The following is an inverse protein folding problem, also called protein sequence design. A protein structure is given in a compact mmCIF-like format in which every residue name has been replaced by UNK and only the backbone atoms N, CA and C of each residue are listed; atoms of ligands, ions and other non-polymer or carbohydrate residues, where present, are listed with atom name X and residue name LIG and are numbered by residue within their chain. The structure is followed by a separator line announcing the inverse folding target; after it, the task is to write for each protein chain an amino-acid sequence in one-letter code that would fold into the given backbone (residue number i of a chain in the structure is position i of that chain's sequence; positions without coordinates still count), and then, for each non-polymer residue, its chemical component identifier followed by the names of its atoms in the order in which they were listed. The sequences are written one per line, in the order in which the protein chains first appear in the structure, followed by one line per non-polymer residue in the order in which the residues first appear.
data_IF_131030367796
#
_entry.id   IF_131030367796
#
_cell.length_a   1.000
_cell.length_b   1.000
_cell.length_c   1.000
_cell.angle_alpha   90.00
_cell.angle_beta   90.00
_cell.angle_gamma   90.00
#
_symmetry.space_group_name_H-M   'P 1'
#
loop_
_entity.id
_entity.type
_entity.pdbx_description
1 polymer ?
#
# COMPACT_ATOMS: atom_id res chain seq x y z
N UNK A 1 69.86 19.32 -14.64
CA UNK A 1 69.29 18.82 -13.06
C UNK A 1 67.48 19.51 -13.29
N UNK A 2 66.74 18.96 -13.68
CA UNK A 2 65.33 19.05 -13.94
C UNK A 2 64.78 17.79 -14.58
N UNK A 3 64.84 16.59 -13.59
CA UNK A 3 64.20 15.62 -14.14
C UNK A 3 62.85 15.37 -12.95
N UNK A 4 61.85 14.74 -12.79
CA UNK A 4 60.77 14.82 -11.75
C UNK A 4 59.72 15.76 -11.58
N UNK A 5 58.90 16.31 -12.16
CA UNK A 5 57.66 17.07 -11.82
C UNK A 5 56.14 16.35 -12.37
N UNK A 6 56.75 15.55 -13.80
CA UNK A 6 55.53 14.69 -14.63
C UNK A 6 54.50 13.50 -13.91
N UNK A 7 55.61 13.01 -12.93
CA UNK A 7 55.51 11.64 -12.44
C UNK A 7 54.64 11.87 -11.26
N UNK A 8 54.13 13.29 -10.87
CA UNK A 8 53.02 13.49 -9.51
C UNK A 8 51.81 13.52 -9.98
N UNK A 9 51.93 14.32 -10.97
CA UNK A 9 50.11 14.60 -11.65
C UNK A 9 49.51 13.37 -12.06
N UNK A 10 49.74 12.41 -12.85
CA UNK A 10 49.18 11.58 -13.09
C UNK A 10 48.42 10.52 -11.99
N UNK A 11 49.53 10.35 -11.25
CA UNK A 11 48.74 9.71 -9.68
C UNK A 11 47.39 10.25 -8.92
N UNK A 12 47.41 11.59 -9.26
CA UNK A 12 46.44 12.64 -8.00
C UNK A 12 45.03 12.21 -9.18
N UNK A 13 45.38 12.11 -10.75
CA UNK A 13 43.88 12.10 -11.08
C UNK A 13 43.50 10.38 -11.51
N UNK A 14 44.15 9.35 -11.11
CA UNK A 14 43.61 8.28 -10.33
C UNK A 14 43.29 7.88 -9.54
N UNK A 15 43.14 8.66 -8.74
CA UNK A 15 42.29 8.65 -6.88
C UNK A 15 40.99 9.59 -7.30
N UNK A 16 40.53 10.63 -8.39
CA UNK A 16 39.62 11.31 -8.39
C UNK A 16 38.64 10.21 -9.39
N UNK A 17 38.95 9.50 -9.98
CA UNK A 17 38.45 8.50 -10.55
C UNK A 17 37.08 7.62 -9.77
N UNK A 18 37.59 7.56 -8.49
CA UNK A 18 37.24 6.78 -7.52
C UNK A 18 36.12 7.60 -6.69
N UNK A 19 35.79 8.57 -5.95
CA UNK A 19 35.55 9.79 -5.02
C UNK A 19 33.91 10.56 -5.28
N UNK A 20 33.30 9.55 -6.08
CA UNK A 20 31.73 10.31 -6.46
C UNK A 20 31.09 8.93 -6.40
N UNK A 21 31.00 7.99 -5.08
CA UNK A 21 29.90 7.20 -5.03
C UNK A 21 29.50 7.25 -3.74
N UNK A 22 29.64 8.49 -3.22
CA UNK A 22 28.71 9.38 -1.83
C UNK A 22 27.66 9.93 -2.84
N UNK A 23 26.76 8.87 -2.83
CA UNK A 23 25.17 9.73 -3.15
C UNK A 23 24.49 8.45 -3.84
N UNK A 24 24.55 7.42 -4.24
CA UNK A 24 24.41 6.37 -4.40
C UNK A 24 23.02 5.88 -3.45
N UNK A 25 21.90 5.71 -3.40
CA UNK A 25 20.69 5.33 -2.25
C UNK A 25 20.20 4.35 -3.03
N UNK A 26 19.62 3.29 -2.35
CA UNK A 26 18.87 1.74 -2.49
C UNK A 26 17.62 2.34 -2.53
N UNK A 27 17.00 1.65 -4.06
CA UNK A 27 15.29 1.91 -3.88
C UNK A 27 14.85 0.72 -4.49
N UNK A 28 13.54 0.45 -4.20
CA UNK A 28 12.44 -0.74 -4.36
C UNK A 28 13.07 -2.13 -3.44
N UNK A 29 12.11 -3.44 -3.90
CA UNK A 29 12.43 -4.37 -3.23
C UNK A 29 13.83 -5.04 -3.80
N UNK A 30 14.28 -5.04 -4.90
CA UNK A 30 15.63 -5.48 -5.04
C UNK A 30 16.86 -4.48 -5.04
N UNK A 31 16.47 -3.80 -4.55
CA UNK A 31 17.47 -2.59 -3.88
C UNK A 31 18.50 -2.27 -4.73
N UNK A 32 17.87 -1.46 -6.33
CA UNK A 32 18.11 -0.82 -7.26
C UNK A 32 18.84 0.44 -7.01
N UNK A 33 20.11 0.52 -7.74
CA UNK A 33 20.87 2.37 -7.33
C UNK A 33 20.17 3.33 -8.08
N UNK A 34 19.60 4.04 -7.29
CA UNK A 34 19.14 5.99 -7.74
C UNK A 34 20.95 6.29 -7.43
N UNK A 35 21.23 7.22 -8.55
CA UNK A 35 22.40 8.11 -8.62
C UNK A 35 21.54 9.39 -9.23
N UNK A 36 21.64 10.43 -9.36
CA UNK A 36 21.78 11.69 -10.34
C UNK A 36 20.30 12.06 -10.34
N UNK A 37 18.75 11.09 -9.83
CA UNK A 37 17.53 11.03 -10.39
C UNK A 37 17.13 9.84 -11.89
N UNK A 38 18.16 9.06 -11.60
CA UNK A 38 18.46 8.00 -12.68
C UNK A 38 18.49 6.51 -11.26
N UNK A 39 18.16 5.56 -12.21
CA UNK A 39 17.77 4.30 -11.49
C UNK A 39 18.72 3.19 -12.22
N UNK A 40 19.84 2.16 -11.46
CA UNK A 40 20.57 1.24 -12.48
C UNK A 40 19.93 0.45 -11.73
N UNK A 41 18.84 -0.89 -12.62
CA UNK A 41 18.47 -2.00 -11.98
C UNK A 41 19.48 -2.87 -11.16
N UNK A 42 18.69 -3.99 -10.77
CA UNK A 42 19.67 -5.07 -10.05
C UNK A 42 20.14 -5.76 -10.93
N UNK A 43 21.56 -6.81 -10.65
CA UNK A 43 22.67 -7.16 -11.86
C UNK A 43 20.95 -8.75 -11.53
N UNK A 44 20.95 -9.13 -13.15
CA UNK A 44 19.96 -10.62 -13.28
C UNK A 44 18.56 -9.93 -13.09
N UNK A 45 18.19 -8.24 -13.11
CA UNK A 45 16.45 -7.83 -13.58
C UNK A 45 15.78 -8.14 -14.94
N UNK A 46 14.79 -8.48 -14.32
CA UNK A 46 14.04 -9.03 -16.01
C UNK A 46 12.49 -8.91 -15.64
N UNK A 47 11.66 -9.09 -16.46
CA UNK A 47 10.30 -8.81 -16.83
C UNK A 47 9.54 -10.18 -16.08
N UNK A 48 8.81 -10.25 -15.43
CA UNK A 48 7.96 -11.29 -14.59
C UNK A 48 7.10 -11.77 -15.99
N UNK A 49 7.31 -13.37 -16.84
CA UNK A 49 6.72 -13.47 -17.74
C UNK A 49 5.57 -14.36 -17.78
N UNK A 50 5.40 -15.36 -16.24
CA UNK A 50 4.94 -16.42 -16.10
C UNK A 50 4.90 -16.38 -14.67
N UNK A 51 3.80 -17.59 -14.13
CA UNK A 51 3.35 -17.54 -12.88
C UNK A 51 4.42 -18.25 -11.92
N UNK A 52 5.77 -18.81 -12.01
CA UNK A 52 6.75 -18.72 -11.53
C UNK A 52 7.30 -17.78 -10.86
N UNK A 53 7.31 -16.87 -12.10
CA UNK A 53 8.29 -15.74 -11.84
C UNK A 53 7.36 -15.20 -10.99
N UNK A 54 5.89 -14.70 -10.80
CA UNK A 54 5.62 -14.12 -9.81
C UNK A 54 5.71 -14.89 -8.57
N UNK A 55 5.64 -16.46 -8.17
CA UNK A 55 5.68 -16.97 -6.68
C UNK A 55 7.25 -16.79 -6.41
N UNK A 56 8.43 -16.65 -7.18
CA UNK A 56 9.87 -16.27 -7.25
C UNK A 56 9.61 -15.02 -6.65
N UNK A 57 9.11 -14.03 -7.26
CA UNK A 57 8.94 -12.51 -6.35
C UNK A 57 8.08 -12.85 -4.93
N UNK A 58 7.46 -13.19 -4.96
CA UNK A 58 6.34 -13.68 -3.28
C UNK A 58 7.03 -14.20 -2.70
N UNK A 59 8.23 -15.53 -2.50
CA UNK A 59 9.10 -16.18 -2.09
C UNK A 59 10.51 -15.20 -2.00
N UNK A 60 10.83 -13.84 -1.96
CA UNK A 60 12.24 -13.81 -2.62
C UNK A 60 12.66 -12.98 -1.43
N UNK A 61 11.28 -12.68 -0.44
CA UNK A 61 11.99 -11.96 0.89
C UNK A 61 10.34 -11.55 1.39
N UNK A 62 10.84 -11.64 3.00
CA UNK A 62 9.80 -11.15 3.54
C UNK A 62 8.80 -10.10 3.53
N UNK A 63 9.70 -8.83 2.81
CA UNK A 63 8.61 -7.78 2.46
C UNK A 63 8.25 -7.80 1.21
N UNK A 64 8.00 -8.14 0.67
CA UNK A 64 7.38 -8.94 -1.00
C UNK A 64 5.84 -8.78 -1.02
N UNK A 65 5.35 -7.83 -1.78
CA UNK A 65 3.55 -7.90 -1.55
C UNK A 65 3.57 -9.24 -2.09
N UNK A 66 1.99 -9.79 -1.80
CA UNK A 66 1.13 -10.86 -2.12
C UNK A 66 0.59 -10.46 -3.29
N UNK A 67 0.61 -11.42 -4.40
CA UNK A 67 0.45 -10.84 -5.86
C UNK A 67 -0.68 -11.66 -6.51
N UNK A 68 -1.82 -11.49 -6.91
CA UNK A 68 -2.71 -12.47 -7.67
C UNK A 68 -1.93 -13.37 -8.88
N UNK A 69 -1.55 -14.57 -8.42
CA UNK A 69 -1.00 -15.24 -9.35
C UNK A 69 -1.79 -15.97 -10.43
N UNK A 70 -3.02 -16.42 -9.88
CA UNK A 70 -4.33 -16.59 -10.59
C UNK A 70 -4.39 -16.21 -12.05
N UNK A 71 -4.37 -15.01 -11.87
CA UNK A 71 -4.54 -13.59 -13.02
C UNK A 71 -3.79 -13.17 -13.50
N UNK A 72 -2.82 -13.54 -14.16
CA UNK A 72 -1.23 -13.00 -14.95
C UNK A 72 -1.26 -11.49 -15.71
N UNK A 73 -2.56 -11.86 -16.35
CA UNK A 73 -3.18 -10.25 -17.21
C UNK A 73 -3.20 -9.24 -16.65
N UNK A 74 -3.01 -8.64 -14.95
CA UNK A 74 -3.24 -7.74 -14.72
C UNK A 74 -2.14 -8.20 -13.30
N UNK A 75 -1.51 -6.81 -12.64
CA UNK A 75 -0.54 -6.67 -11.93
C UNK A 75 -1.39 -6.74 -10.03
N UNK A 76 -2.11 -7.45 -9.72
CA UNK A 76 -2.97 -7.22 -8.68
C UNK A 76 -2.45 -7.71 -7.25
N UNK A 77 -2.01 -6.80 -6.59
CA UNK A 77 -1.64 -6.81 -5.09
C UNK A 77 -2.75 -7.20 -4.24
N UNK A 78 -2.55 -7.98 -3.30
CA UNK A 78 -3.08 -8.76 -2.26
C UNK A 78 -2.99 -8.02 -0.65
N UNK A 79 -4.02 -7.07 0.06
CA UNK A 79 -4.13 -6.72 0.88
C UNK A 79 -4.81 -7.55 1.89
N UNK A 80 -4.30 -8.90 2.64
CA UNK A 80 -5.54 -9.47 3.50
C UNK A 80 -5.77 -8.72 5.00
N UNK A 81 -6.88 -8.98 5.25
CA UNK A 81 -7.12 -9.01 7.06
C UNK A 81 -6.06 -10.18 7.61
N UNK A 82 -5.82 -9.54 8.83
CA UNK A 82 -4.76 -10.12 9.43
C UNK A 82 -3.57 -10.90 9.73
N UNK A 83 -3.16 -10.41 8.11
CA UNK A 83 -1.76 -10.72 7.53
C UNK A 83 -0.77 -9.78 8.29
N UNK A 84 0.65 -10.81 8.16
CA UNK A 84 1.93 -10.16 8.80
C UNK A 84 2.11 -8.49 7.82
N UNK A 85 1.61 -8.64 6.46
CA UNK A 85 1.77 -7.63 5.56
C UNK A 85 0.92 -6.14 6.38
N UNK A 86 -0.01 -6.16 7.10
CA UNK A 86 -0.91 -5.25 7.61
C UNK A 86 -0.16 -4.35 8.59
N UNK A 87 0.53 -5.21 9.35
CA UNK A 87 1.85 -4.31 10.56
C UNK A 87 2.90 -4.38 10.14
N UNK A 88 3.96 -4.88 8.88
CA UNK A 88 4.98 -4.57 7.86
C UNK A 88 4.95 -3.59 6.69
N UNK A 89 3.87 -3.94 5.98
CA UNK A 89 3.94 -3.38 4.89
C UNK A 89 4.37 -3.67 3.59
N UNK A 90 4.45 -3.76 2.52
CA UNK A 90 5.37 -4.59 1.50
C UNK A 90 5.95 -3.48 0.14
N UNK A 91 7.01 -3.88 -0.53
CA UNK A 91 7.43 -2.94 -1.65
C UNK A 91 7.43 -3.70 -2.86
N UNK A 92 6.52 -3.17 -4.24
CA UNK A 92 6.82 -4.06 -5.59
C UNK A 92 7.48 -2.98 -6.53
N UNK A 93 8.36 -3.73 -7.20
CA UNK A 93 9.04 -2.76 -8.09
C UNK A 93 8.55 -3.25 -9.54
N UNK A 94 8.01 -2.12 -10.23
CA UNK A 94 7.33 -1.84 -11.40
C UNK A 94 8.24 -1.16 -12.90
N UNK A 95 8.43 -1.55 -13.81
CA UNK A 95 8.74 -1.17 -14.74
C UNK A 95 7.22 -0.75 -15.77
N UNK A 96 7.24 0.86 -16.34
CA UNK A 96 6.81 1.77 -16.93
C UNK A 96 7.00 2.62 -18.09
N UNK A 97 6.40 3.29 -18.52
CA UNK A 97 6.62 4.39 -20.05
C UNK A 97 6.07 5.71 -19.37
N UNK A 98 5.25 5.64 -18.21
CA UNK A 98 4.92 6.37 -17.86
C UNK A 98 5.70 7.53 -16.98
N UNK A 99 6.05 8.85 -16.88
CA UNK A 99 6.96 9.90 -16.92
C UNK A 99 6.03 10.65 -15.39
N UNK A 100 4.95 11.37 -15.58
CA UNK A 100 4.70 12.32 -14.75
C UNK A 100 3.23 11.66 -13.70
N UNK A 101 2.77 10.33 -14.33
CA UNK A 101 1.66 9.72 -13.87
C UNK A 101 1.30 8.22 -13.54
N UNK A 102 0.93 7.94 -12.67
CA UNK A 102 0.51 6.77 -11.82
C UNK A 102 -0.43 6.33 -11.90
N UNK A 103 -1.18 5.49 -12.84
CA UNK A 103 -2.58 4.66 -13.03
C UNK A 103 -2.60 3.31 -12.21
N UNK A 104 -3.74 3.18 -11.62
CA UNK A 104 -4.15 1.89 -11.05
C UNK A 104 -5.65 1.73 -10.70
N UNK A 105 -6.18 0.33 -10.51
CA UNK A 105 -7.59 -0.05 -9.92
C UNK A 105 -7.20 -0.30 -8.27
N UNK A 106 -8.48 0.54 -7.44
CA UNK A 106 -8.24 0.26 -5.97
C UNK A 106 -9.60 -0.34 -5.73
N UNK A 107 -9.54 -1.50 -4.93
CA UNK A 107 -10.67 -2.44 -4.71
C UNK A 107 -10.90 -2.87 -3.38
N UNK A 108 -11.94 -3.32 -3.06
CA UNK A 108 -12.36 -4.05 -1.64
C UNK A 108 -13.14 -5.59 -1.92
N UNK A 109 -12.80 -6.79 -1.27
CA UNK A 109 -13.89 -7.51 -1.79
C UNK A 109 -13.84 -8.44 -0.55
N UNK A 110 -15.23 -8.80 -0.37
CA UNK A 110 -15.79 -9.42 1.00
C UNK A 110 -16.75 -10.59 0.27
N UNK A 111 -16.37 -12.07 0.78
CA UNK A 111 -17.05 -13.50 0.67
C UNK A 111 -18.56 -13.24 1.05
N UNK A 112 -18.92 -12.90 2.35
CA UNK A 112 -20.49 -12.87 2.31
C UNK A 112 -21.11 -11.23 1.67
N UNK A 113 -20.52 -10.77 0.56
CA UNK A 113 -20.76 -9.54 0.03
C UNK A 113 -20.06 -8.17 0.73
N UNK A 114 -19.78 -6.79 -0.43
CA UNK A 114 -19.20 -5.97 0.42
C UNK A 114 -19.99 -4.52 1.27
N UNK A 115 -21.70 -5.30 1.49
CA UNK A 115 -22.54 -4.55 2.76
C UNK A 115 -22.30 -5.20 4.18
N UNK A 116 -21.35 -6.44 4.38
CA UNK A 116 -20.84 -6.54 5.67
C UNK A 116 -19.60 -6.35 6.22
N UNK A 117 -18.57 -5.54 5.26
CA UNK A 117 -17.79 -5.31 5.75
C UNK A 117 -17.44 -3.77 5.46
N UNK A 118 -18.43 -3.20 5.07
CA UNK A 118 -18.13 -1.52 5.01
C UNK A 118 -19.91 -0.93 5.50
N UNK A 119 -20.58 -1.97 6.20
CA UNK A 119 -21.57 -1.10 6.81
C UNK A 119 -21.75 -0.53 7.97
N UNK A 120 -20.41 -0.81 8.67
CA UNK A 120 -19.99 -0.04 10.38
C UNK A 120 -20.12 0.98 10.27
N UNK A 121 -20.16 2.14 9.22
CA UNK A 121 -19.61 3.61 9.44
C UNK A 121 -18.53 4.12 9.90
N UNK A 122 -17.59 3.37 10.19
CA UNK A 122 -16.49 3.17 10.64
C UNK A 122 -15.68 4.28 9.31
N UNK A 123 -15.00 5.46 9.50
CA UNK A 123 -14.22 5.75 8.25
C UNK A 123 -12.86 5.22 8.65
N UNK A 124 -12.79 4.45 9.72
CA UNK A 124 -11.36 4.24 9.77
C UNK A 124 -10.94 2.68 10.03
N UNK A 125 -11.96 2.16 9.11
CA UNK A 125 -12.26 0.41 9.15
C UNK A 125 -11.64 -0.14 7.64
N UNK A 126 -11.50 0.55 6.85
CA UNK A 126 -11.01 -0.06 5.34
C UNK A 126 -9.91 0.80 4.73
N UNK A 127 -8.80 1.33 5.08
CA UNK A 127 -8.17 2.09 4.82
C UNK A 127 -7.00 1.61 4.65
N UNK A 128 -5.67 2.00 3.35
CA UNK A 128 -4.83 1.40 2.68
C UNK A 128 -4.33 2.38 2.23
N UNK A 129 -2.66 2.57 3.26
CA UNK A 129 -2.44 3.67 3.14
C UNK A 129 -0.85 3.22 2.60
N UNK A 130 -0.79 4.30 1.05
CA UNK A 130 0.73 3.62 0.69
C UNK A 130 1.50 4.88 0.46
N UNK A 131 2.80 4.50 -0.46
CA UNK A 131 3.71 5.45 -1.05
C UNK A 131 4.53 4.94 -2.15
N UNK A 132 5.37 6.03 -2.75
CA UNK A 132 5.28 5.56 -3.99
C UNK A 132 7.20 6.34 -4.19
N UNK A 133 8.11 5.81 -5.08
CA UNK A 133 9.46 6.36 -5.32
C UNK A 133 10.24 7.25 -4.44
N UNK A 134 10.03 5.88 -2.89
CA UNK A 134 10.70 6.73 -2.16
C UNK A 134 12.17 5.78 -2.02
N UNK A 135 13.13 5.69 -1.72
CA UNK A 135 14.45 5.41 -1.12
C UNK A 135 14.03 4.56 0.53
N UNK A 136 14.66 3.00 -0.19
CA UNK A 136 14.17 2.25 1.11
C UNK A 136 14.81 2.59 2.46
N UNK A 137 15.51 3.58 2.49
CA UNK A 137 15.50 4.58 3.91
C UNK A 137 14.50 5.54 4.03
N UNK A 138 14.31 6.17 3.02
CA UNK A 138 12.51 7.13 3.60
C UNK A 138 11.65 6.53 3.62
N UNK A 139 11.58 5.32 3.22
CA UNK A 139 10.34 4.75 3.58
C UNK A 139 10.01 4.16 5.04
N UNK A 140 11.11 3.91 5.61
CA UNK A 140 11.21 3.27 6.88
C UNK A 140 10.28 4.39 7.39
N UNK A 141 10.84 5.89 7.06
CA UNK A 141 10.32 6.94 7.92
C UNK A 141 8.73 7.29 7.89
N UNK A 142 8.07 6.40 6.93
CA UNK A 142 6.60 6.43 6.76
C UNK A 142 5.86 5.81 7.31
N UNK A 143 6.80 4.38 8.04
CA UNK A 143 5.99 3.25 8.19
C UNK A 143 5.47 3.27 9.64
N UNK A 144 5.68 4.64 10.31
CA UNK A 144 5.25 4.95 11.92
C UNK A 144 4.05 6.53 11.23
N UNK A 145 4.41 6.03 10.10
CA UNK A 145 2.55 7.90 9.43
C UNK A 145 3.64 9.46 8.89
N UNK A 146 2.82 9.75 8.69
CA UNK A 146 3.23 11.15 8.27
C UNK A 146 4.40 12.02 9.16
N UNK A 147 5.25 13.04 8.48
CA UNK A 147 6.19 13.34 9.13
C UNK A 147 5.78 15.13 9.87
N UNK A 148 5.48 15.40 11.20
CA UNK A 148 5.02 16.38 11.47
C UNK A 148 6.10 17.56 11.89
N UNK A 149 5.94 18.67 11.14
CA UNK A 149 6.63 19.59 12.14
C UNK A 149 5.99 20.74 12.87
N UNK A 150 6.74 21.27 13.80
CA UNK A 150 6.35 22.73 14.48
C UNK A 150 6.17 23.50 13.42
N UNK A 151 4.57 24.31 13.61
CA UNK A 151 3.89 24.70 12.96
C UNK A 151 2.26 24.71 13.21
N UNK A 152 1.50 26.21 13.06
CA UNK A 152 0.14 26.28 12.90
C UNK A 152 0.11 25.98 11.58
N UNK A 153 -1.07 25.13 11.39
CA UNK A 153 -1.59 24.73 10.18
C UNK A 153 -3.57 24.66 10.89
N UNK A 154 -4.29 25.27 9.82
CA UNK A 154 -5.84 24.99 10.51
C UNK A 154 -6.04 23.54 10.45
N UNK A 155 -6.69 22.70 11.60
CA UNK A 155 -7.20 21.35 11.58
C UNK A 155 -6.66 20.37 12.24
N UNK A 156 -5.44 20.75 12.68
CA UNK A 156 -4.36 20.04 13.18
C UNK A 156 -4.49 19.96 14.84
N UNK A 157 -4.46 18.92 15.77
CA UNK A 157 -3.91 19.53 17.25
C UNK A 157 -2.76 19.12 17.63
N UNK A 158 -1.70 18.57 16.66
CA UNK A 158 -0.53 18.27 16.84
C UNK A 158 0.26 18.51 15.59
N UNK A 159 0.46 19.31 14.96
CA UNK A 159 1.60 20.59 14.59
C UNK A 159 1.13 19.98 12.87
N UNK A 160 1.42 20.03 11.88
CA UNK A 160 1.69 20.63 10.71
C UNK A 160 2.30 18.93 10.23
N UNK A 161 1.69 18.41 8.97
CA UNK A 161 1.94 17.69 7.80
C UNK A 161 2.97 18.27 7.13
N UNK A 162 4.70 17.80 6.97
CA UNK A 162 5.70 18.16 6.23
C UNK A 162 5.61 17.33 5.11
N UNK A 163 5.74 16.23 4.87
CA UNK A 163 5.77 14.99 4.16
C UNK A 163 5.05 13.96 4.62
N UNK A 164 4.22 13.86 3.69
CA UNK A 164 3.19 12.04 3.90
C UNK A 164 3.21 11.51 2.24
N UNK A 165 2.78 10.32 2.45
CA UNK A 165 1.92 9.16 1.46
C UNK A 165 0.58 9.47 1.39
N UNK A 166 -0.07 8.67 0.32
CA UNK A 166 -1.55 8.61 0.46
C UNK A 166 -2.19 7.61 1.40
N UNK A 167 -3.39 7.29 1.59
CA UNK A 167 -4.00 6.58 1.60
C UNK A 167 -5.71 6.44 0.86
N UNK A 168 -6.46 5.28 0.94
CA UNK A 168 -7.49 5.03 0.15
C UNK A 168 -8.51 4.57 1.45
N UNK A 169 -9.43 5.38 1.57
CA UNK A 169 -10.47 4.81 2.62
C UNK A 169 -11.80 4.40 1.78
N UNK A 170 -12.38 3.30 2.19
CA UNK A 170 -13.91 2.75 1.67
C UNK A 170 -14.51 3.14 2.87
N UNK A 171 -15.80 3.62 2.64
CA UNK A 171 -16.49 3.97 3.53
C UNK A 171 -18.34 3.99 3.04
N UNK A 172 -18.99 3.65 4.17
CA UNK A 172 -20.30 3.06 3.50
C UNK A 172 -21.50 4.44 4.33
N UNK A 173 -21.82 5.08 3.78
CA UNK A 173 -23.22 6.19 4.01
C UNK A 173 -24.41 5.43 3.70
N UNK A 174 -25.62 6.98 3.48
CA UNK A 174 -26.63 7.07 2.97
C UNK A 174 -26.88 8.17 2.59
N UNK A 175 -27.24 8.52 1.26
CA UNK A 175 -27.42 9.69 0.66
C UNK A 175 -28.86 9.92 0.10
N UNK A 176 -30.04 10.83 -0.05
CA UNK A 176 -30.66 10.24 -0.24
C UNK A 176 -31.56 9.47 0.14
N UNK A 177 -31.37 8.70 1.12
CA UNK A 177 -32.36 7.46 1.28
C UNK A 177 -31.82 6.02 0.52
N UNK A 178 -30.51 6.27 -0.16
CA UNK A 178 -29.84 5.48 -0.73
C UNK A 178 -28.40 4.59 -0.16
N UNK A 179 -28.34 3.51 -0.13
CA UNK A 179 -27.18 3.24 0.56
C UNK A 179 -25.94 3.23 -0.53
N UNK A 180 -24.95 3.71 -0.13
CA UNK A 180 -23.72 3.93 -0.64
C UNK A 180 -22.46 3.62 -0.26
N UNK A 181 -21.41 3.13 -1.28
CA UNK A 181 -20.22 3.33 -0.60
C UNK A 181 -19.49 4.23 -1.24
N UNK A 182 -18.01 4.72 -0.42
CA UNK A 182 -17.52 5.54 -1.11
C UNK A 182 -16.45 5.24 -1.17
N UNK A 183 -15.14 5.71 -1.95
CA UNK A 183 -13.98 5.47 -2.08
C UNK A 183 -13.79 7.17 -2.00
N UNK A 184 -12.35 7.54 -1.30
CA UNK A 184 -11.79 8.55 -0.88
C UNK A 184 -9.93 8.42 -1.02
N UNK A 185 -9.42 9.01 -1.72
CA UNK A 185 -8.02 8.97 -2.05
C UNK A 185 -7.85 10.16 -1.36
N UNK A 186 -6.70 10.64 -0.04
CA UNK A 186 -6.30 11.64 0.65
C UNK A 186 -4.95 11.26 1.18
N UNK A 187 -4.28 12.65 1.20
CA UNK A 187 -2.76 12.38 1.74
C UNK A 187 -2.96 11.93 3.41
N UNK A 188 -2.30 11.03 3.86
CA UNK A 188 -2.36 10.55 5.42
C UNK A 188 -2.22 11.68 6.18
N UNK A 189 -3.04 11.42 7.28
CA UNK A 189 -3.46 12.40 8.35
C UNK A 189 -3.91 13.78 7.68
N UNK A 190 -4.49 14.00 6.66
CA UNK A 190 -5.10 15.21 6.41
C UNK A 190 -6.52 15.17 6.31
N UNK A 191 -7.51 16.01 6.42
CA UNK A 191 -8.74 15.61 6.61
C UNK A 191 -9.38 15.53 4.90
N UNK A 192 -10.37 15.22 4.07
CA UNK A 192 -11.12 14.54 2.74
C UNK A 192 -10.52 15.99 2.06
N UNK A 193 -8.97 16.13 1.23
CA UNK A 193 -8.96 16.93 0.84
C UNK A 193 -9.66 17.13 -0.48
N UNK A 194 -10.05 15.72 -1.48
CA UNK A 194 -10.70 15.55 -2.92
C UNK A 194 -11.18 13.89 -1.98
N UNK A 195 -12.72 14.03 -2.42
CA UNK A 195 -13.48 12.75 -2.58
C UNK A 195 -14.30 12.71 -3.50
N UNK A 196 -13.73 11.49 -4.97
CA UNK A 196 -14.67 11.30 -5.72
C UNK A 196 -15.46 10.51 -4.88
N UNK A 197 -17.20 10.46 -4.80
CA UNK A 197 -18.20 9.34 -4.60
C UNK A 197 -18.48 8.51 -6.05
N UNK A 198 -17.56 7.05 -5.43
CA UNK A 198 -18.38 6.39 -6.63
C UNK A 198 -19.36 5.76 -6.15
N UNK A 199 -20.72 6.35 -6.52
CA UNK A 199 -22.20 5.71 -5.91
C UNK A 199 -22.62 4.86 -6.46
N UNK A 200 -22.22 3.46 -5.40
CA UNK A 200 -22.75 2.24 -5.38
C UNK A 200 -23.83 2.35 -5.38
N UNK A 201 -25.10 1.78 -6.15
CA UNK A 201 -26.40 1.70 -5.54
C UNK A 201 -25.92 0.23 -4.80
N UNK A 202 -25.44 0.03 -3.54
CA UNK A 202 -25.09 -1.06 -3.00
C UNK A 202 -26.42 -2.37 -2.86
N UNK A 203 -26.33 -2.82 -4.10
CA UNK A 203 -27.12 -4.37 -3.96
C UNK A 203 -25.85 -5.53 -3.05
N UNK A 204 -26.79 -6.05 -1.96
CA UNK A 204 -25.92 -6.70 -0.82
C UNK A 204 -24.99 -7.91 -1.26
N UNK A 205 -25.31 -8.33 -2.57
CA UNK A 205 -24.71 -9.29 -3.14
C UNK A 205 -23.55 -9.00 -3.92
N UNK A 206 -22.67 -7.38 -4.19
CA UNK A 206 -21.86 -7.36 -4.58
C UNK A 206 -20.80 -7.51 -3.98
N UNK A 207 -19.96 -8.58 -4.17
CA UNK A 207 -18.60 -9.22 -3.54
C UNK A 207 -17.89 -8.52 -3.92
N UNK A 208 -17.74 -7.59 -4.74
CA UNK A 208 -16.44 -6.75 -4.96
C UNK A 208 -16.68 -4.98 -5.79
N UNK A 209 -15.87 -4.17 -5.10
CA UNK A 209 -16.02 -3.03 -6.11
C UNK A 209 -14.34 -2.50 -6.31
N UNK A 210 -14.61 -1.81 -7.67
CA UNK A 210 -13.00 -0.98 -8.01
C UNK A 210 -13.63 0.42 -8.42
N UNK A 211 -12.58 0.91 -7.86
CA UNK A 211 -12.57 2.45 -8.93
C UNK A 211 -11.22 2.60 -9.54
N UNK A 212 -10.51 3.25 -10.47
CA UNK A 212 -9.76 3.86 -11.35
C UNK A 212 -8.89 5.09 -10.68
N UNK A 213 -8.06 5.27 -10.39
CA UNK A 213 -7.38 6.26 -9.85
C UNK A 213 -5.82 6.57 -10.73
N UNK A 214 -5.71 8.14 -10.81
CA UNK A 214 -4.44 8.27 -12.06
C UNK A 214 -3.63 9.74 -10.77
N UNK A 215 -2.57 9.36 -10.42
CA UNK A 215 -1.80 10.76 -9.87
C UNK A 215 -1.28 10.76 -10.88
N UNK A 216 -1.28 12.71 -10.61
CA UNK A 216 -0.46 13.61 -11.56
C UNK A 216 0.65 14.37 -10.82
N UNK A 217 1.58 14.23 -11.41
CA UNK A 217 2.54 14.75 -11.28
C UNK A 217 2.58 16.52 -10.64
N UNK A 218 1.55 16.76 -12.11
CA UNK A 218 1.64 18.47 -12.47
C UNK A 218 0.59 19.04 -11.80
N UNK A 219 -0.41 17.88 -11.79
CA UNK A 219 -1.63 18.17 -11.14
C UNK A 219 -1.81 17.40 -9.60
N UNK A 220 -1.34 18.74 -8.32
CA UNK A 220 -1.62 18.39 -7.45
C UNK A 220 -2.76 17.47 -6.57
N UNK A 221 -3.87 17.73 -7.63
CA UNK A 221 -5.02 16.60 -7.34
C UNK A 221 -5.19 15.75 -7.72
N UNK A 222 -4.97 14.48 -7.05
CA UNK A 222 -5.10 12.90 -7.50
C UNK A 222 -6.87 12.97 -8.06
N UNK A 223 -6.49 12.39 -9.26
CA UNK A 223 -7.77 11.91 -10.03
C UNK A 223 -8.49 10.61 -9.42
N UNK A 224 -9.56 10.25 -9.19
CA UNK A 224 -10.57 9.15 -9.16
C UNK A 224 -11.31 9.17 -10.09
N UNK A 225 -11.24 8.39 -10.86
CA UNK A 225 -12.29 8.23 -12.23
C UNK A 225 -13.11 7.05 -11.37
N UNK A 226 -14.48 7.84 -10.89
CA UNK A 226 -15.52 6.85 -11.25
C UNK A 226 -16.08 5.89 -12.23
N UNK A 227 -16.12 4.18 -12.23
CA UNK A 227 -16.75 3.61 -13.55
C UNK A 227 -17.93 4.05 -13.64
N UNK A 228 -18.50 4.84 -12.70
CA UNK A 228 -20.26 5.62 -13.18
C UNK A 228 -19.67 7.01 -13.14
N UNK A 229 -20.25 8.06 -14.29
CA UNK A 229 -20.15 8.85 -14.56
C UNK A 229 -20.99 9.76 -13.57
N UNK A 230 -20.17 10.73 -12.91
CA UNK A 230 -20.97 11.15 -11.85
C UNK A 230 -20.34 12.89 -11.28
N UNK A 231 -21.05 13.40 -10.49
CA UNK A 231 -20.80 14.80 -10.58
C UNK A 231 -19.47 14.82 -9.55
N UNK A 232 -18.75 15.82 -9.78
CA UNK A 232 -17.31 16.55 -8.97
C UNK A 232 -18.37 17.18 -7.92
N UNK A 233 -17.93 16.63 -6.77
CA UNK A 233 -18.27 17.46 -5.45
C UNK A 233 -16.95 18.59 -5.16
N UNK A 234 -16.75 19.82 -4.80
CA UNK A 234 -16.00 20.72 -5.11
C UNK A 234 -14.96 20.48 -3.45
N UNK A 235 -13.97 20.79 -3.86
CA UNK A 235 -12.67 20.67 -3.14
C UNK A 235 -13.47 21.45 -1.39
N UNK A 236 -12.85 20.74 -0.33
CA UNK A 236 -13.13 21.07 1.01
C UNK A 236 -12.05 21.85 1.47
N UNK A 237 -12.01 23.09 1.63
CA UNK A 237 -10.31 23.66 1.46
C UNK A 237 -9.61 23.75 3.09
N UNK A 238 -10.07 22.26 3.61
CA UNK A 238 -9.29 22.53 4.99
C UNK A 238 -8.41 21.29 5.16
N UNK A 239 -7.03 21.58 5.75
CA UNK A 239 -5.67 20.95 4.97
C UNK A 239 -5.69 20.65 6.29
N UNK A 240 -4.81 19.54 7.18
CA UNK A 240 -3.46 19.55 7.86
C UNK A 240 -1.91 19.73 7.61
N UNK A 241 -2.06 20.84 6.44
CA UNK A 241 -0.62 21.21 5.70
C UNK A 241 -0.92 22.51 5.12
N UNK A 242 0.50 22.94 4.89
CA UNK A 242 0.38 24.27 4.31
C UNK A 242 0.58 24.36 3.03
N UNK A 243 1.05 23.47 2.59
CA UNK A 243 1.33 23.49 0.99
C UNK A 243 1.62 21.98 0.72
N UNK A 244 0.13 21.55 -0.32
CA UNK A 244 -0.04 20.22 -0.96
C UNK A 244 0.48 19.60 -1.69
N UNK A 245 1.17 20.45 -2.80
CA UNK A 245 1.86 20.46 -3.79
C UNK A 245 3.12 19.71 -3.09
N UNK A 246 3.90 20.56 -2.56
CA UNK A 246 4.81 20.12 -1.99
C UNK A 246 5.63 19.65 -0.59
N UNK A 247 4.47 18.85 -0.21
CA UNK A 247 4.39 18.12 1.15
C UNK A 247 3.80 16.84 0.57
N UNK A 248 3.05 16.53 -0.03
CA UNK A 248 2.95 15.35 -0.69
C UNK A 248 3.68 14.73 -1.32
N UNK A 249 4.28 13.66 -1.77
CA UNK A 249 4.90 12.50 -2.21
C UNK A 249 4.49 12.86 -3.70
N UNK A 250 5.70 13.20 -4.68
CA UNK A 250 5.50 14.11 -5.94
C UNK A 250 5.37 12.42 -6.78
N UNK A 251 4.76 11.95 -7.14
CA UNK A 251 4.64 11.02 -8.59
C UNK A 251 5.86 10.60 -9.14
N UNK A 252 6.53 10.23 -8.90
CA UNK A 252 7.93 10.04 -9.91
C UNK A 252 8.07 9.06 -10.24
N UNK A 253 8.65 8.90 -11.47
CA UNK A 253 9.17 7.24 -11.71
C UNK A 253 10.10 8.00 -12.47
N UNK A 254 11.30 6.87 -11.81
CA UNK A 254 13.16 7.06 -12.21
C UNK A 254 13.09 6.19 -13.47
N UNK A 255 13.91 7.37 -13.91
CA UNK A 255 14.32 6.51 -15.35
C UNK A 255 15.98 5.27 -15.53
N UNK A 256 15.60 4.46 -16.06
CA UNK A 256 16.64 3.84 -15.94
C UNK A 256 17.36 3.41 -16.44
N UNK A 257 19.14 3.64 -16.43
CA UNK A 257 19.94 3.55 -16.96
C UNK A 257 19.86 2.40 -17.89
N UNK A 258 19.91 2.58 -19.26
CA UNK A 258 19.84 1.70 -20.33
C UNK A 258 18.58 0.96 -20.75
N UNK A 259 18.47 0.10 -21.51
CA UNK A 259 17.27 -0.05 -22.55
C UNK A 259 16.70 -1.48 -21.89
N UNK A 260 17.29 -2.07 -21.23
CA UNK A 260 16.94 -3.43 -20.29
C UNK A 260 16.32 -3.28 -19.14
N UNK A 261 15.54 -4.63 -18.75
CA UNK A 261 14.85 -5.25 -19.23
C UNK A 261 14.27 -5.01 -20.50
N UNK A 262 13.52 -4.35 -20.66
CA UNK A 262 12.16 -3.67 -21.29
C UNK A 262 13.05 -2.39 -22.56
N UNK A 263 12.81 -2.53 -23.61
CA UNK A 263 13.36 -1.16 -24.63
C UNK A 263 12.01 0.09 -24.65
N UNK A 264 10.96 -0.46 -24.33
CA UNK A 264 9.69 0.44 -23.86
C UNK A 264 9.29 0.65 -22.70
N UNK A 265 9.74 0.12 -21.68
CA UNK A 265 9.70 0.63 -20.07
C UNK A 265 10.79 0.90 -19.43
N UNK A 266 10.97 2.09 -20.24
CA UNK A 266 12.34 2.63 -19.72
C UNK A 266 12.27 3.37 -18.21
N UNK A 267 11.44 3.14 -17.73
CA UNK A 267 11.25 3.47 -15.84
C UNK A 267 11.24 2.87 -15.12
N UNK A 268 11.45 2.80 -13.94
CA UNK A 268 11.17 2.44 -12.34
C UNK A 268 10.10 3.38 -11.86
N UNK A 269 9.00 2.49 -11.49
CA UNK A 269 8.13 2.76 -10.53
C UNK A 269 8.16 1.70 -9.53
N UNK A 270 9.05 2.04 -8.43
CA UNK A 270 8.69 1.83 -6.81
C UNK A 270 7.34 2.42 -5.85
N UNK A 271 6.33 0.31 -6.02
CA UNK A 271 4.86 1.08 -5.13
C UNK A 271 5.54 0.96 -3.60
N UNK A 272 5.25 1.25 -2.44
CA UNK A 272 4.90 0.72 -1.46
C UNK A 272 3.59 0.94 -0.60
N UNK A 273 2.89 -0.44 -0.48
CA UNK A 273 1.92 -0.56 0.92
C UNK A 273 2.79 -0.20 2.11
N UNK A 274 1.73 0.70 2.42
CA UNK A 274 2.47 1.04 4.03
C UNK A 274 1.55 -0.17 5.23
N UNK A 275 2.75 -0.68 6.16
CA UNK A 275 1.24 -0.91 7.70
C UNK A 275 0.16 0.31 7.61
N UNK A 276 -0.60 -0.42 8.24
CA UNK A 276 -2.11 0.14 8.84
C UNK A 276 -1.62 1.42 9.67
N UNK A 277 -0.81 1.37 10.94
CA UNK A 277 -0.18 2.04 11.54
C UNK A 277 0.66 3.46 11.43
N UNK A 278 0.63 3.66 9.90
CA UNK A 278 1.11 4.19 8.86
C UNK A 278 0.02 5.42 9.01
N UNK A 279 -1.18 5.14 9.01
CA UNK A 279 -2.43 6.03 8.53
C UNK A 279 -2.93 6.86 10.15
N UNK A 280 -3.65 7.45 10.37
CA UNK A 280 -4.13 8.07 11.51
C UNK A 280 -5.66 7.78 11.63
N UNK A 281 -6.36 7.44 12.72
CA UNK A 281 -7.63 7.54 12.89
C UNK A 281 -8.53 8.72 12.75
N UNK A 282 -9.79 8.71 12.20
CA UNK A 282 -10.31 10.06 11.64
C UNK A 282 -11.61 10.00 13.02
N UNK A 283 -12.07 10.97 14.00
CA UNK A 283 -12.87 11.30 14.92
C UNK A 283 -15.00 11.38 13.91
N UNK A 284 -14.43 11.77 12.36
CA UNK A 284 -15.74 12.03 11.78
C UNK A 284 -16.34 10.80 11.57
N UNK A 285 -18.14 11.65 11.85
CA UNK A 285 -19.37 10.61 11.14
C UNK A 285 -19.22 10.92 10.03
N UNK A 286 -20.03 9.80 9.15
CA UNK A 286 -20.25 10.12 7.24
C UNK A 286 -20.89 11.15 7.31
N UNK A 287 -22.43 11.19 7.89
CA UNK A 287 -23.53 12.34 8.20
C UNK A 287 -22.63 13.34 7.94
N UNK A 288 -21.29 13.47 8.73
CA UNK A 288 -20.71 15.12 8.50
C UNK A 288 -19.89 15.33 6.91
N UNK A 289 -19.62 14.19 6.87
CA UNK A 289 -18.86 14.53 5.42
C UNK A 289 -19.86 14.88 3.90
N UNK A 290 -21.55 14.57 4.30
CA UNK A 290 -22.72 14.29 3.53
C UNK A 290 -23.15 15.87 4.19
N UNK A 291 -23.51 16.22 4.71
CA UNK A 291 -23.88 17.76 5.22
C UNK A 291 -22.42 18.93 5.43
N UNK A 292 -21.22 18.14 5.27
CA UNK A 292 -20.31 19.74 5.47
C UNK A 292 -20.08 20.23 7.16
N UNK A 293 -20.37 19.71 7.95
CA UNK A 293 -20.51 19.97 9.52
C UNK A 293 -19.06 19.71 9.80
N UNK A 294 -18.07 20.89 10.49
CA UNK A 294 -16.97 20.73 10.41
C UNK A 294 -16.23 20.12 11.88
N UNK A 295 -17.02 20.05 12.71
CA UNK A 295 -16.21 19.41 14.22
C UNK A 295 -15.60 18.13 13.69
N UNK A 296 -14.37 17.92 13.17
CA UNK A 296 -13.42 16.63 13.39
C UNK A 296 -12.08 16.97 13.85
N UNK A 297 -11.03 15.90 14.50
CA UNK A 297 -9.82 16.27 14.97
C UNK A 297 -9.24 14.75 14.27
N UNK A 298 -8.38 15.17 13.49
CA UNK A 298 -7.13 13.99 13.36
C UNK A 298 -6.38 13.29 14.74
N UNK A 299 -6.57 12.36 15.17
CA UNK A 299 -5.98 12.02 16.40
C UNK A 299 -4.46 11.13 15.74
N UNK A 300 -3.15 11.84 16.59
CA UNK A 300 -2.28 11.34 15.81
C UNK A 300 -1.46 10.45 16.56
N UNK A 301 -2.10 9.84 17.27
CA UNK A 301 -1.71 8.80 18.00
C UNK A 301 -2.28 7.51 17.50
N UNK A 302 -3.79 7.61 17.32
CA UNK A 302 -4.41 6.57 17.45
C UNK A 302 -4.33 6.05 16.17
N UNK A 303 -4.29 4.72 15.75
CA UNK A 303 -4.05 3.94 14.16
C UNK A 303 -5.57 3.39 13.70
N UNK A 304 -5.73 3.29 12.88
CA UNK A 304 -7.25 2.46 12.18
C UNK A 304 -6.98 1.18 12.64
N UNK A 305 -8.00 0.99 13.31
CA UNK A 305 -8.46 -1.13 12.89
C UNK A 305 -7.93 -1.85 11.75
N UNK A 306 -7.26 -1.42 10.96
CA UNK A 306 -7.04 -2.07 9.95
C UNK A 306 -8.19 -2.59 9.57
N UNK A 307 -7.93 -3.19 7.72
CA UNK A 307 -8.58 -3.45 6.96
C UNK A 307 -10.33 -4.34 7.84
N UNK A 308 -11.83 -4.64 7.68
CA UNK A 308 -12.85 -5.14 8.33
C UNK A 308 -12.89 -5.56 6.59
N UNK A 309 -12.88 -5.58 5.35
CA UNK A 309 -12.87 -6.33 3.98
C UNK A 309 -12.23 -7.25 4.21
N UNK A 310 -12.32 -8.79 3.48
CA UNK A 310 -11.53 -9.67 4.02
C UNK A 310 -9.99 -9.70 2.85
N UNK A 311 -10.29 -8.77 1.59
CA UNK A 311 -9.41 -8.65 1.17
C UNK A 311 -9.41 -6.85 0.45
N UNK A 312 -8.67 -6.08 0.07
CA UNK A 312 -8.16 -5.18 -0.04
C UNK A 312 -7.65 -4.95 -1.57
N UNK A 313 -7.19 -4.15 -3.00
CA UNK A 313 -6.60 -4.80 -4.00
C UNK A 313 -5.91 -3.44 -4.32
N UNK A 314 -5.20 -3.74 -5.45
CA UNK A 314 -4.44 -2.53 -6.01
C UNK A 314 -3.94 -3.46 -7.34
N UNK A 315 -4.50 -3.06 -8.55
CA UNK A 315 -4.25 -3.34 -9.59
C UNK A 315 -3.48 -2.84 -10.93
N UNK A 316 -2.45 -2.79 -11.28
CA UNK A 316 -2.16 -2.22 -11.96
C UNK A 316 -2.52 -3.20 -13.45
N UNK A 317 -2.85 -2.39 -14.57
CA UNK A 317 -3.17 -3.00 -16.09
C UNK A 317 -1.67 -3.25 -16.84
N UNK A 318 -1.25 -4.54 -16.94
CA UNK A 318 -0.10 -4.58 -17.44
C UNK A 318 0.35 -4.21 -18.97
N UNK A 319 -0.20 -3.21 -19.69
CA UNK A 319 -0.38 -2.54 -20.76
C UNK A 319 0.40 -1.45 -20.41
N UNK A 320 0.41 -1.06 -19.30
CA UNK A 320 1.15 0.52 -18.72
C UNK A 320 2.05 -0.21 -17.81
N UNK A 321 2.27 -1.31 -17.49
CA UNK A 321 2.88 -1.89 -15.75
C UNK A 321 3.50 -2.98 -16.24
N UNK A 322 5.09 -3.40 -15.93
CA UNK A 322 5.19 -5.17 -15.74
C UNK A 322 5.94 -4.88 -14.59
N UNK A 323 5.89 -6.35 -14.25
CA UNK A 323 6.27 -6.65 -12.68
C UNK A 323 8.14 -7.21 -13.07
N UNK A 324 8.85 -6.34 -11.99
CA UNK A 324 9.94 -6.37 -12.67
C UNK A 324 10.49 -7.42 -11.11
N UNK A 325 11.65 -8.31 -11.78
CA UNK A 325 11.86 -9.66 -11.12
C UNK A 325 13.56 -9.61 -11.00
N UNK A 326 14.05 -10.63 -10.56
CA UNK A 326 15.62 -10.61 -10.33
C UNK A 326 15.57 -12.02 -10.68
N UNK A 327 16.05 -12.60 -11.59
CA UNK A 327 16.52 -14.37 -11.76
C UNK A 327 16.83 -14.57 -10.78
N UNK A 328 16.99 -15.85 -10.31
CA UNK A 328 17.69 -16.64 -9.08
C UNK A 328 19.10 -16.48 -9.48
N UNK A 329 19.79 -16.23 -8.51
CA UNK A 329 21.23 -16.31 -8.34
C UNK A 329 21.82 -17.88 -8.71
N UNK A 330 21.79 -18.37 -10.11
CA UNK A 330 22.45 -20.03 -10.44
C UNK A 330 23.55 -19.72 -9.71
N UNK A 331 23.30 -20.49 -8.26
CA UNK A 331 24.36 -20.85 -7.53
C UNK A 331 25.80 -21.34 -8.27
N UNK A 332 26.72 -20.75 -8.02
CA UNK A 332 27.88 -20.92 -8.60
C UNK A 332 28.07 -22.70 -8.88
N UNK A 333 28.18 -23.02 -9.84
CA UNK A 333 28.83 -24.49 -9.43
C UNK A 333 29.34 -24.78 -8.89
N UNK A 334 29.47 -25.86 -8.00
CA UNK A 334 29.74 -26.99 -6.92
C UNK A 334 31.28 -27.02 -7.63
N UNK A 335 32.43 -26.72 -6.69
CA UNK A 335 33.62 -27.04 -7.53
C UNK A 335 33.47 -28.30 -7.47
N UNK A 336 33.87 -29.19 -8.73
CA UNK A 336 34.23 -30.57 -8.63
C UNK A 336 35.36 -30.77 -8.26
N UNK A 337 34.98 -31.70 -6.75
CA UNK A 337 36.51 -32.28 -6.09
C UNK A 337 37.47 -33.01 -6.76
N UNK A 338 38.37 -32.92 -7.01
CA UNK A 338 39.69 -33.84 -8.17
C UNK A 338 39.32 -34.97 -7.12
N UNK A 339 39.28 -35.94 -8.84
CA UNK A 339 39.28 -37.54 -8.76
C UNK A 339 40.85 -37.83 -7.41
N UNK A 340 40.47 -38.27 -6.65
CA UNK A 340 40.99 -38.83 -5.94
C UNK A 340 41.44 -40.10 -6.55
N UNK A 341 43.04 -40.64 -6.46
CA UNK A 341 43.47 -41.79 -6.43
C UNK A 341 43.81 -43.12 -5.78
N UNK A 342 43.30 -44.14 -6.28
CA UNK A 342 42.95 -45.01 -5.00
C UNK A 342 44.48 -45.53 -4.50
N UNK A 343 44.38 -45.42 -2.79
CA UNK A 343 45.33 -45.55 -1.75
C UNK A 343 44.73 -46.96 -1.43
N UNK A 344 45.40 -48.01 -1.27
CA UNK A 344 44.90 -49.23 -0.74
C UNK A 344 45.70 -49.69 0.91
N UNK A 345 45.17 -50.19 1.69
CA UNK A 345 45.12 -50.85 3.04
C UNK A 345 45.71 -49.93 4.16
N UNK A 346 45.45 -50.51 5.07
CA UNK A 346 44.76 -51.58 6.16
C UNK A 346 45.36 -51.14 7.54
N UNK A 347 44.64 -51.71 8.80
CA UNK A 347 43.80 -51.35 9.48
C UNK A 347 43.98 -50.78 10.74
N UNK A 348 43.44 -51.49 12.16
CA UNK A 348 43.03 -51.02 13.40
C UNK A 348 42.89 -50.08 14.27
N UNK A 349 41.79 -49.56 14.98
CA UNK A 349 41.51 -50.05 15.95
C UNK A 349 40.50 -49.26 16.69
N UNK A 350 39.60 -50.64 17.70
CA UNK A 350 38.21 -49.80 18.18
C UNK A 350 38.36 -49.08 19.62
N UNK A 351 37.73 -48.40 19.94
CA UNK A 351 37.17 -47.90 21.06
C UNK A 351 35.84 -48.22 21.25
N UNK A 352 35.66 -48.29 22.43
CA UNK A 352 33.91 -48.85 23.08
C UNK A 352 33.48 -48.01 24.36
N UNK A 353 31.97 -47.06 23.67
CA UNK A 353 31.15 -46.67 24.93
C UNK A 353 30.05 -46.36 24.37
N UNK A 354 28.90 -47.07 25.01
CA UNK A 354 27.56 -47.40 25.28
C UNK A 354 27.48 -46.14 25.81
N UNK A 355 25.90 -45.97 26.41
CA UNK A 355 24.29 -44.70 25.66
C UNK A 355 24.34 -44.50 27.11
N UNK A 356 22.95 -43.44 26.81
CA UNK A 356 21.90 -43.13 27.51
C UNK A 356 20.76 -41.97 26.54
N UNK A 357 19.56 -42.43 26.07
CA UNK A 357 18.38 -42.48 26.92
C UNK A 357 18.08 -41.24 27.60
N UNK A 358 16.83 -40.49 27.57
CA UNK A 358 15.36 -40.48 26.97
C UNK A 358 15.01 -39.71 26.90
N UNK A 359 14.12 -39.09 25.74
CA UNK A 359 12.70 -39.64 25.64
C UNK A 359 11.74 -38.59 26.44
N UNK A 360 11.22 -37.61 25.71
CA UNK A 360 9.89 -37.25 26.06
C UNK A 360 9.12 -35.90 25.53
N UNK A 361 8.87 -35.87 23.93
CA UNK A 361 7.51 -36.39 23.80
C UNK A 361 6.08 -35.20 24.49
N UNK A 362 5.62 -34.45 24.18
CA UNK A 362 4.16 -34.51 23.86
C UNK A 362 3.35 -33.23 22.31
N UNK A 363 2.63 -33.40 21.90
CA UNK A 363 1.58 -33.32 20.97
C UNK A 363 0.51 -32.78 21.24
N UNK A 364 -0.25 -32.24 20.37
CA UNK A 364 -1.10 -30.85 20.58
C UNK A 364 -2.15 -31.42 21.35
N UNK A 365 -2.91 -29.81 21.59
CA UNK A 365 -3.62 -29.51 22.20
C UNK A 365 -5.17 -28.87 21.23
N UNK A 366 -6.33 -30.08 21.12
CA UNK A 366 -6.84 -29.63 20.41
C UNK A 366 -8.18 -28.76 20.81
N UNK A 367 -9.04 -27.22 20.66
CA UNK A 367 -9.93 -26.46 21.01
C UNK A 367 -11.14 -27.16 20.57
N UNK A 368 -12.42 -27.75 21.38
CA UNK A 368 -13.29 -27.98 20.33
C UNK A 368 -14.54 -26.78 20.07
N UNK A 369 -15.26 -27.14 19.44
CA UNK A 369 -16.50 -25.34 18.97
C UNK A 369 -17.52 -25.86 20.14
N UNK A 370 -17.89 -25.42 20.48
CA UNK A 370 -19.30 -24.92 21.42
C UNK A 370 -20.13 -24.44 20.71
N UNK A 371 -21.23 -25.46 20.18
CA UNK A 371 -22.64 -24.83 19.84
C UNK A 371 -23.56 -23.77 20.54
N UNK A 372 -24.05 -22.82 20.61
CA UNK A 372 -25.06 -22.31 21.65
C UNK A 372 -26.55 -22.31 21.06
N UNK A 373 -27.27 -22.65 21.30
CA UNK A 373 -28.21 -23.37 20.48
C UNK A 373 -29.45 -22.32 21.53
N UNK A 374 -30.28 -21.53 20.90
CA UNK A 374 -31.68 -20.91 20.89
C UNK A 374 -31.87 -20.05 22.51
N UNK A 375 -32.63 -19.11 22.25
CA UNK A 375 -33.55 -18.58 23.21
C UNK A 375 -34.39 -17.44 22.15
N UNK A 376 -35.43 -18.19 21.64
CA UNK A 376 -37.10 -17.18 21.13
C UNK A 376 -37.82 -16.58 22.03
N UNK A 377 -37.48 -15.38 22.29
CA UNK A 377 -38.69 -14.38 23.07
C UNK A 377 -39.63 -13.85 22.33
N UNK A 378 -40.78 -13.69 22.21
CA UNK A 378 -42.06 -13.50 21.30
C UNK A 378 -43.33 -12.97 22.21
N UNK A 379 -43.68 -11.63 21.83
CA UNK A 379 -44.80 -11.14 22.22
C UNK A 379 -45.26 -10.28 23.34
N UNK A 380 -45.09 -9.08 23.64
CA UNK A 380 -46.56 -8.33 23.61
C UNK A 380 -46.46 -6.72 23.47
N UNK A 381 -47.06 -6.33 22.39
CA UNK A 381 -48.81 -5.80 22.39
C UNK A 381 -49.30 -5.03 23.67
N UNK A 382 -49.81 -3.99 23.24
CA UNK A 382 -50.36 -2.77 23.55
C UNK A 382 -50.32 -1.95 24.43
N UNK A 383 -50.36 -0.48 24.44
CA UNK A 383 -51.67 0.29 23.78
C UNK A 383 -51.45 1.84 23.80
N UNK A 384 -52.37 2.07 22.79
CA UNK A 384 -53.24 3.09 23.40
C UNK A 384 -52.29 4.75 23.38
N UNK A 385 -52.66 5.51 22.34
CA UNK A 385 -53.57 7.03 22.38
C UNK A 385 -52.97 7.88 22.74
N UNK A 386 -52.92 9.05 21.58
CA UNK A 386 -54.06 10.12 21.73
C UNK A 386 -53.73 10.95 20.59
N UNK A 387 -54.93 11.25 19.78
CA UNK A 387 -55.03 12.40 19.23
C UNK A 387 -55.59 13.60 19.43
N UNK A 388 -54.98 14.50 19.00
CA UNK A 388 -55.33 15.86 18.27
C UNK A 388 -54.44 16.69 17.61
N UNK A 389 -55.71 16.72 16.34
CA UNK A 389 -55.38 17.60 15.05
C UNK A 389 -54.80 19.33 15.52
N UNK A 390 -54.83 20.31 14.66
CA UNK A 390 -55.36 20.81 14.36
C UNK A 390 -54.31 22.62 13.44
N UNK A 391 -54.96 22.69 12.31
CA UNK A 391 -54.58 23.67 11.86
C UNK A 391 -53.81 23.90 10.27
N UNK A 392 -54.51 23.61 9.40
CA UNK A 392 -54.25 24.57 7.60
C UNK A 392 -53.61 25.97 8.29
N UNK A 393 -52.73 26.34 7.26
CA UNK A 393 -52.56 27.91 6.91
C UNK A 393 -51.34 27.56 5.93
N UNK A 394 -52.15 27.77 4.60
CA UNK A 394 -51.47 28.60 3.25
C UNK A 394 -50.91 29.85 3.27
N UNK A 395 -49.77 29.77 3.13
CA UNK A 395 -48.92 31.64 2.89
C UNK A 395 -48.75 31.19 0.96
N UNK A 396 -49.00 32.21 0.37
CA UNK A 396 -48.79 32.05 -1.12
C UNK A 396 -47.09 32.65 -1.32
N UNK A 397 -46.23 32.06 -2.17
CA UNK A 397 -45.38 32.95 -3.29
C UNK A 397 -46.07 34.35 -3.72
N UNK A 398 -45.01 35.44 -3.16
CA UNK A 398 -45.07 36.54 -4.73
C UNK A 398 -44.37 36.31 -5.35
N UNK A 399 -44.49 36.45 -6.55
CA UNK A 399 -43.46 36.90 -7.69
C UNK A 399 -42.92 38.01 -7.56
N UNK A 400 -41.42 37.92 -8.10
CA UNK A 400 -40.91 39.30 -8.53
C UNK A 400 -39.80 38.81 -8.56
#
# INVERSE_FOLDING_TARGET
MFANIAALSIVVLGLFGQLNITGAKSVGHWNHRLQDGKVTLAKGSRVAADREDFEQYMWSSPNACIIDNVNIENITLLYYKDEDKEAKGCTIDLLTDKKDEIVFSAGVMHSGGIGGCLKTGDINSNVLPFAYSLTNEEVKKFHDGPLFANGACSGCYEGCVKKTGLELRWTYGSYLSREIAVLSANPIATKFVQSTFSFWPMKMDVIRINSVLTINQKDAKFHIRSPLNEPNIKDQKSICMNNLKENILSPSTWEIVGKRPDPIMTRLLVFHLLPQKASRKMTMKIEDLVTGNKKYYIVKEEHPEGPKCGIMTITFDNRNYRLLTVSPITSTPKPTSPTELPTQGLPIMQQKTAPSSKSATKSPSKTTITKAKTKRISATKDSSGKDSGKKEKGAARPNK
#
